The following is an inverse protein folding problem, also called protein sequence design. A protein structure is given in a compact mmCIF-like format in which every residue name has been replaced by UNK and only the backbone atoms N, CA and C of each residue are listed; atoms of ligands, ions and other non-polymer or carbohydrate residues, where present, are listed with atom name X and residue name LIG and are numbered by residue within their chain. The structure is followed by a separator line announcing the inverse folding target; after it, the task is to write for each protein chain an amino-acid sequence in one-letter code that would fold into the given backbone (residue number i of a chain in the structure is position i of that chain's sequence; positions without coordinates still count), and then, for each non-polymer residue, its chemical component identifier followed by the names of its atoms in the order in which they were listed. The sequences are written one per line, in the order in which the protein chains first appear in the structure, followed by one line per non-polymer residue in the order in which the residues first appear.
data_IF_130658485145
#
_entry.id   IF_130658485145
#
_cell.length_a   1.000
_cell.length_b   1.000
_cell.length_c   1.000
_cell.angle_alpha   90.00
_cell.angle_beta   90.00
_cell.angle_gamma   90.00
#
_symmetry.space_group_name_H-M   'P 1'
#
loop_
_entity.id
_entity.type
_entity.pdbx_description
1 polymer ?
#
# COMPACT_ATOMS: atom_id res chain seq x y z
N UNK A 1 -78.13 32.39 -13.02
CA UNK A 1 -76.61 32.43 -12.39
C UNK A 1 -75.82 31.31 -11.77
N UNK A 2 -75.06 31.10 -12.52
CA UNK A 2 -74.12 29.68 -12.61
C UNK A 2 -72.77 30.01 -11.42
N UNK A 3 -72.90 29.26 -10.61
CA UNK A 3 -71.66 29.34 -9.75
C UNK A 3 -70.66 27.82 -9.99
N UNK A 4 -69.89 28.61 -10.58
CA UNK A 4 -68.28 27.77 -10.92
C UNK A 4 -67.80 27.08 -9.81
N UNK A 5 -67.60 26.03 -9.44
CA UNK A 5 -67.00 25.04 -8.28
C UNK A 5 -65.59 24.97 -8.89
N UNK A 6 -64.53 25.73 -8.83
CA UNK A 6 -63.17 24.98 -9.16
C UNK A 6 -62.45 23.96 -8.29
N UNK A 7 -62.76 22.73 -8.65
CA UNK A 7 -62.21 21.67 -8.39
C UNK A 7 -60.64 21.43 -8.78
N UNK A 8 -59.72 21.92 -7.86
CA UNK A 8 -58.10 21.86 -7.87
C UNK A 8 -57.79 20.06 -7.63
N UNK A 9 -57.45 19.50 -8.94
CA UNK A 9 -57.16 17.85 -8.64
C UNK A 9 -55.69 18.35 -8.16
N UNK A 10 -55.60 18.20 -6.96
CA UNK A 10 -54.26 17.39 -6.22
C UNK A 10 -53.95 16.34 -6.61
N UNK A 11 -52.32 16.41 -7.94
CA UNK A 11 -52.43 15.40 -8.71
C UNK A 11 -51.16 14.99 -7.46
N UNK A 12 -51.43 13.62 -6.43
CA UNK A 12 -50.69 13.00 -6.15
C UNK A 12 -49.28 12.63 -7.01
N UNK A 13 -48.62 12.92 -7.36
CA UNK A 13 -47.53 12.59 -7.08
C UNK A 13 -46.87 11.20 -6.67
N UNK A 14 -47.52 10.24 -6.95
CA UNK A 14 -46.51 8.95 -6.48
C UNK A 14 -45.03 9.05 -6.92
N UNK A 15 -44.34 9.05 -5.81
CA UNK A 15 -42.75 8.96 -6.11
C UNK A 15 -43.07 7.68 -6.02
N UNK A 16 -43.17 7.19 -7.38
CA UNK A 16 -42.31 5.62 -7.47
C UNK A 16 -41.02 5.46 -6.77
N UNK A 17 -40.30 5.56 -5.38
CA UNK A 17 -39.06 5.94 -5.32
C UNK A 17 -38.64 4.80 -5.87
N UNK A 18 -37.60 4.87 -6.66
CA UNK A 18 -36.93 4.18 -7.56
C UNK A 18 -35.94 3.10 -6.32
N UNK A 19 -36.74 1.93 -6.80
CA UNK A 19 -36.07 0.52 -6.04
C UNK A 19 -34.70 0.41 -6.75
N UNK A 20 -33.90 1.45 -5.39
CA UNK A 20 -32.15 0.69 -5.62
C UNK A 20 -32.63 -1.18 -5.57
N UNK A 21 -31.85 -1.54 -6.58
CA UNK A 21 -31.63 -2.93 -6.46
C UNK A 21 -30.76 -3.24 -5.39
N UNK A 22 -31.15 -4.04 -4.93
CA UNK A 22 -30.44 -4.36 -3.47
C UNK A 22 -28.99 -4.67 -3.33
N UNK A 23 -28.27 -3.85 -2.88
CA UNK A 23 -26.50 -4.31 -3.43
C UNK A 23 -26.42 -5.96 -3.31
N UNK A 24 -25.18 -6.41 -4.40
CA UNK A 24 -24.68 -7.42 -4.43
C UNK A 24 -24.75 -8.21 -3.43
N UNK A 25 -25.26 -9.10 -3.44
CA UNK A 25 -24.89 -10.18 -2.11
C UNK A 25 -23.34 -10.39 -1.54
N UNK A 26 -22.64 -10.39 -0.42
CA UNK A 26 -21.60 -10.71 0.14
C UNK A 26 -21.20 -11.80 -0.23
N UNK A 27 -20.03 -12.23 -0.99
CA UNK A 27 -19.45 -13.15 -1.32
C UNK A 27 -18.37 -13.75 -0.21
N UNK A 28 -18.62 -14.47 0.54
CA UNK A 28 -17.37 -15.12 1.16
C UNK A 28 -16.02 -15.84 0.35
N UNK A 29 -14.95 -15.65 0.74
CA UNK A 29 -13.81 -15.77 0.40
C UNK A 29 -12.89 -16.84 1.31
N UNK A 30 -13.57 -18.10 1.20
CA UNK A 30 -13.34 -19.31 1.92
C UNK A 30 -12.13 -19.86 1.49
N UNK A 31 -11.28 -19.68 0.39
CA UNK A 31 -10.71 -20.48 -0.40
C UNK A 31 -9.24 -20.12 -1.01
N UNK A 32 -8.92 -18.53 -0.67
CA UNK A 32 -8.02 -17.70 -0.62
C UNK A 32 -6.93 -18.04 0.64
N UNK A 33 -5.82 -18.36 0.09
CA UNK A 33 -4.45 -18.39 1.59
C UNK A 33 -4.50 -17.00 2.08
N UNK A 34 -4.36 -17.30 3.17
CA UNK A 34 -3.98 -16.37 4.09
C UNK A 34 -2.48 -15.83 3.84
N UNK A 35 -2.06 -14.39 3.90
CA UNK A 35 -0.37 -14.09 3.96
C UNK A 35 0.02 -13.34 5.16
N UNK A 36 1.16 -13.99 5.36
CA UNK A 36 2.16 -13.45 7.04
C UNK A 36 3.12 -13.10 7.14
N UNK A 37 3.50 -12.24 7.57
CA UNK A 37 4.51 -11.53 7.90
C UNK A 37 5.45 -12.19 8.91
N UNK A 38 6.40 -12.38 8.86
CA UNK A 38 7.21 -12.61 10.31
C UNK A 38 8.34 -11.53 11.08
N UNK A 39 7.87 -10.24 11.53
CA UNK A 39 8.29 -9.35 11.80
C UNK A 39 8.83 -9.78 13.11
N UNK A 40 10.20 -8.91 13.27
CA UNK A 40 11.46 -8.55 13.74
C UNK A 40 10.81 -8.43 15.30
N UNK A 41 12.00 -8.55 16.86
CA UNK A 41 11.04 -8.50 18.15
C UNK A 41 11.73 -7.34 18.32
N UNK A 42 12.78 -6.61 17.97
CA UNK A 42 13.94 -5.77 18.33
C UNK A 42 13.67 -4.88 17.59
N UNK A 43 12.72 -4.61 16.61
CA UNK A 43 12.02 -2.97 16.07
C UNK A 43 11.21 -3.23 15.71
N UNK A 44 10.07 -2.27 15.91
CA UNK A 44 8.84 -2.02 15.39
C UNK A 44 9.00 -1.55 13.80
N UNK A 45 7.99 -2.46 13.07
CA UNK A 45 7.98 -2.23 11.87
C UNK A 45 6.17 -2.17 11.49
N UNK A 46 5.81 -1.24 11.21
CA UNK A 46 5.10 -0.58 10.25
C UNK A 46 4.86 -1.42 8.47
N UNK A 47 3.85 -1.90 8.86
CA UNK A 47 3.40 -2.28 6.72
C UNK A 47 2.49 -1.54 6.24
N UNK A 48 3.03 -0.98 4.99
CA UNK A 48 2.28 -0.08 4.44
C UNK A 48 1.94 -0.81 3.12
N UNK A 49 0.41 -0.64 2.39
CA UNK A 49 0.08 -1.10 1.67
C UNK A 49 0.14 -0.21 0.18
N UNK A 50 0.29 -0.53 -0.72
CA UNK A 50 0.03 0.03 -1.80
C UNK A 50 -1.70 1.01 -1.60
N UNK A 51 -1.83 2.12 -1.86
CA UNK A 51 -3.10 2.90 -1.84
C UNK A 51 -3.06 4.29 -2.80
N UNK A 52 -3.80 4.59 -3.62
CA UNK A 52 -3.85 5.43 -4.93
C UNK A 52 -4.98 5.85 -5.37
N UNK A 53 -4.96 7.05 -6.17
CA UNK A 53 -5.92 7.94 -6.99
C UNK A 53 -5.51 8.53 -7.86
N UNK A 54 -5.62 7.52 -9.05
CA UNK A 54 -5.07 7.42 -10.36
C UNK A 54 -5.91 7.90 -11.33
N UNK A 55 -6.09 9.14 -12.17
CA UNK A 55 -6.33 9.38 -13.49
C UNK A 55 -6.20 8.05 -14.28
N UNK A 56 -7.48 7.21 -14.97
CA UNK A 56 -7.49 6.40 -15.74
C UNK A 56 -7.80 6.28 -17.18
N UNK A 57 -8.61 7.87 -17.11
CA UNK A 57 -9.08 8.29 -18.60
C UNK A 57 -9.40 10.03 -18.27
N UNK A 58 -9.07 10.59 -19.59
CA UNK A 58 -9.07 11.74 -19.64
C UNK A 58 -10.45 11.94 -20.67
N UNK A 59 -10.55 13.38 -20.32
CA UNK A 59 -11.41 14.23 -21.58
C UNK A 59 -11.40 15.52 -21.32
N UNK A 60 -12.39 16.15 -22.18
CA UNK A 60 -11.97 17.57 -22.61
C UNK A 60 -11.58 19.08 -21.62
N UNK A 61 -12.77 18.43 -20.07
CA UNK A 61 -12.40 18.75 -19.04
C UNK A 61 -11.71 18.39 -18.05
N UNK A 62 -10.98 17.20 -18.22
CA UNK A 62 -9.64 16.83 -17.43
C UNK A 62 -10.23 15.39 -16.91
N UNK A 63 -10.15 14.68 -15.56
CA UNK A 63 -9.79 13.44 -15.62
C UNK A 63 -11.90 13.04 -15.34
N UNK A 64 -11.69 11.95 -16.35
CA UNK A 64 -13.52 11.41 -16.05
C UNK A 64 -13.43 9.80 -15.79
N UNK A 65 -12.56 9.39 -15.53
CA UNK A 65 -12.22 7.78 -14.78
C UNK A 65 -10.78 8.12 -13.90
N UNK A 66 -11.31 7.27 -12.60
CA UNK A 66 -10.17 7.14 -11.68
C UNK A 66 -10.39 5.69 -11.26
N UNK A 67 -9.25 5.30 -11.16
CA UNK A 67 -9.20 4.03 -10.25
C UNK A 67 -8.15 4.25 -9.22
N UNK A 68 -8.63 3.68 -8.02
CA UNK A 68 -8.58 3.82 -6.63
C UNK A 68 -8.36 2.87 -5.59
N UNK A 69 -7.57 2.26 -4.98
CA UNK A 69 -7.11 1.40 -3.54
C UNK A 69 -7.01 2.49 -2.75
N UNK A 70 -8.40 2.14 -1.44
CA UNK A 70 -7.98 2.87 -0.04
C UNK A 70 -7.81 1.49 0.82
N UNK A 71 -7.03 1.78 1.76
CA UNK A 71 -6.71 0.79 2.73
C UNK A 71 -7.30 1.59 4.36
N UNK A 72 -8.05 0.79 5.04
CA UNK A 72 -8.68 1.30 6.08
C UNK A 72 -9.20 0.17 7.59
N UNK A 73 -9.29 0.62 8.85
CA UNK A 73 -9.89 -0.30 9.50
C UNK A 73 -11.26 0.06 10.10
N UNK A 74 -12.25 -1.14 10.11
CA UNK A 74 -13.76 -1.20 10.58
C UNK A 74 -14.39 -2.07 11.34
N UNK A 75 -14.33 -2.05 12.88
CA UNK A 75 -14.83 -3.00 13.45
C UNK A 75 -13.70 -4.37 13.74
N UNK A 76 -12.43 -3.56 14.11
CA UNK A 76 -11.32 -4.72 14.20
C UNK A 76 -10.78 -5.54 12.86
N UNK A 77 -11.26 -5.11 11.94
CA UNK A 77 -10.93 -5.54 10.11
C UNK A 77 -10.12 -4.65 9.91
N UNK A 78 -9.55 -5.17 8.72
CA UNK A 78 -8.91 -4.28 8.17
C UNK A 78 -9.76 -4.56 6.51
N UNK A 79 -9.75 -3.59 5.76
CA UNK A 79 -10.82 -3.22 5.11
C UNK A 79 -10.14 -2.28 3.65
N UNK A 80 -10.31 -3.40 2.58
CA UNK A 80 -9.49 -3.00 1.27
C UNK A 80 -10.64 -2.79 0.39
N UNK A 81 -10.82 -1.55 -0.23
CA UNK A 81 -11.83 -0.86 -1.03
C UNK A 81 -10.82 -0.57 -2.59
N UNK A 82 -11.02 -1.60 -3.69
CA UNK A 82 -10.95 -1.26 -5.21
C UNK A 82 -12.01 -0.86 -5.53
N UNK A 83 -11.62 0.84 -6.00
CA UNK A 83 -12.78 1.62 -6.76
C UNK A 83 -12.42 2.22 -8.24
N UNK A 84 -13.21 2.23 -9.02
CA UNK A 84 -13.17 2.81 -10.67
C UNK A 84 -14.43 4.40 -10.30
N UNK A 85 -14.30 5.17 -10.25
CA UNK A 85 -15.40 6.57 -9.90
C UNK A 85 -14.73 7.72 -11.12
N UNK A 86 -15.82 8.68 -11.31
CA UNK A 86 -15.52 9.57 -11.81
C UNK A 86 -14.93 11.23 -10.93
N UNK A 87 -15.16 10.72 -9.85
CA UNK A 87 -14.70 11.55 -8.79
C UNK A 87 -15.70 11.83 -7.24
N UNK A 88 -16.84 11.83 -8.13
CA UNK A 88 -18.35 11.79 -7.63
C UNK A 88 -18.91 10.27 -7.36
N UNK A 89 -19.46 9.50 -8.02
CA UNK A 89 -20.06 8.23 -8.20
C UNK A 89 -19.26 7.03 -8.81
N UNK A 90 -19.05 6.15 -8.13
CA UNK A 90 -18.77 4.50 -9.00
C UNK A 90 -18.62 3.76 -8.09
N UNK A 91 -18.21 2.65 -8.81
CA UNK A 91 -18.55 1.04 -8.03
C UNK A 91 -17.12 0.46 -7.99
N UNK A 92 -17.33 -0.16 -6.85
CA UNK A 92 -16.09 -0.90 -5.97
C UNK A 92 -16.32 -2.43 -5.61
N UNK A 93 -15.17 -2.93 -5.20
CA UNK A 93 -15.66 -4.31 -4.51
C UNK A 93 -14.53 -3.82 -3.03
N UNK A 94 -15.36 -4.77 -1.94
CA UNK A 94 -14.56 -4.05 -0.37
C UNK A 94 -14.43 -5.13 0.10
N UNK A 95 -13.02 -5.97 0.28
CA UNK A 95 -12.75 -6.58 0.89
C UNK A 95 -12.50 -6.56 2.66
N UNK A 96 -13.18 -7.64 2.93
CA UNK A 96 -12.83 -7.59 4.24
C UNK A 96 -11.78 -8.57 4.88
N UNK A 97 -11.06 -8.05 5.47
CA UNK A 97 -9.53 -8.81 6.09
C UNK A 97 -9.57 -9.23 7.21
N UNK A 98 -9.56 -10.16 7.40
CA UNK A 98 -9.09 -10.55 9.03
C UNK A 98 -7.43 -10.54 9.52
N UNK A 99 -7.00 -9.47 10.49
CA UNK A 99 -5.68 -9.51 10.89
C UNK A 99 -5.77 -10.24 12.07
N UNK A 100 -4.89 -10.82 12.20
CA UNK A 100 -4.50 -11.87 13.89
C UNK A 100 -2.62 -11.37 13.66
N UNK A 101 -2.38 -11.52 15.10
CA UNK A 101 -1.16 -11.30 15.34
C UNK A 101 -0.53 -12.58 16.57
N UNK A 102 0.26 -13.23 16.74
CA UNK A 102 0.65 -14.36 17.60
C UNK A 102 1.91 -13.92 17.63
N UNK A 103 2.63 -13.97 18.68
CA UNK A 103 3.77 -13.63 19.48
C UNK A 103 4.48 -14.74 19.53
N UNK A 104 5.65 -15.11 18.36
CA UNK A 104 6.78 -16.32 19.20
C UNK A 104 7.60 -15.59 20.17
N UNK A 105 8.77 -16.85 20.34
CA UNK A 105 9.95 -16.11 20.92
C UNK A 105 10.80 -15.55 20.31
N UNK A 106 10.77 -15.51 18.96
CA UNK A 106 12.33 -15.15 18.22
C UNK A 106 10.95 -13.81 17.36
N UNK A 107 9.73 -14.17 17.24
CA UNK A 107 9.13 -12.87 15.84
C UNK A 107 7.89 -12.37 16.31
N UNK A 108 6.94 -11.30 15.47
CA UNK A 108 5.46 -11.63 15.92
C UNK A 108 5.46 -11.65 14.62
N UNK A 109 4.16 -12.67 14.35
CA UNK A 109 3.26 -13.16 13.03
C UNK A 109 2.47 -12.48 13.06
N UNK A 110 2.12 -11.48 11.48
CA UNK A 110 0.93 -10.65 11.40
C UNK A 110 0.68 -11.71 10.11
N UNK A 111 -0.49 -11.95 10.35
CA UNK A 111 -1.34 -12.75 9.23
C UNK A 111 -2.78 -12.35 9.07
N UNK A 112 -2.67 -11.87 7.33
CA UNK A 112 -3.66 -11.45 6.61
C UNK A 112 -4.50 -12.33 6.07
N UNK A 113 -5.96 -12.50 7.12
CA UNK A 113 -6.91 -13.42 5.87
C UNK A 113 -8.35 -13.10 5.20
N UNK A 114 -8.17 -12.68 4.19
CA UNK A 114 -9.22 -12.23 3.20
C UNK A 114 -10.54 -12.91 3.75
N UNK A 115 -11.67 -12.52 4.18
CA UNK A 115 -12.60 -13.29 4.89
C UNK A 115 -14.02 -13.17 3.82
N UNK A 116 -14.17 -11.87 3.38
CA UNK A 116 -15.71 -11.23 2.54
C UNK A 116 -15.22 -10.58 1.02
N UNK A 117 -16.02 -10.63 0.58
CA UNK A 117 -16.10 -9.23 -0.60
C UNK A 117 -17.54 -9.06 -0.59
N UNK A 118 -17.46 -7.59 -0.30
CA UNK A 118 -19.00 -6.80 -0.58
C UNK A 118 -18.80 -6.24 -2.00
N UNK A 119 -19.72 -6.07 -2.76
CA UNK A 119 -19.37 -4.78 -3.98
C UNK A 119 -20.85 -3.93 -4.20
N UNK A 120 -20.60 -2.75 -4.70
CA UNK A 120 -21.42 -2.05 -4.97
C UNK A 120 -21.26 -1.44 -6.13
N UNK A 121 -22.33 -0.97 -6.78
CA UNK A 121 -22.20 -0.42 -8.12
C UNK A 121 -23.39 0.97 -8.33
N UNK A 122 -23.04 2.34 -8.24
CA UNK A 122 -23.38 3.93 -8.14
C UNK A 122 -23.80 4.17 -9.63
N UNK A 123 -25.19 4.91 -9.76
CA UNK A 123 -25.04 5.16 -11.22
C UNK A 123 -26.50 4.41 -11.66
N UNK A 124 -27.53 5.15 -12.38
CA UNK A 124 -28.26 4.86 -13.12
C UNK A 124 -28.04 4.43 -14.73
N UNK A 125 -27.63 5.11 -15.47
CA UNK A 125 -27.26 4.88 -17.08
C UNK A 125 -25.64 4.99 -16.80
N UNK A 126 -25.24 3.42 -17.38
CA UNK A 126 -23.87 3.36 -17.97
C UNK A 126 -22.69 2.72 -16.29
N UNK A 127 -23.72 2.42 -15.59
CA UNK A 127 -22.46 2.47 -14.20
C UNK A 127 -21.36 1.57 -14.63
N UNK A 128 -20.18 2.28 -13.72
CA UNK A 128 -18.56 1.97 -13.88
C UNK A 128 -18.80 -0.16 -13.68
N UNK A 129 -18.03 -0.82 -14.79
CA UNK A 129 -18.01 -1.90 -13.84
C UNK A 129 -17.22 -2.21 -12.64
N UNK A 130 -17.87 -3.17 -11.88
CA UNK A 130 -16.97 -3.75 -10.17
C UNK A 130 -15.74 -3.96 -11.02
N UNK A 131 -14.59 -3.41 -10.58
CA UNK A 131 -12.98 -3.67 -10.18
C UNK A 131 -12.69 -4.63 -9.43
N UNK A 132 -12.28 -5.76 -10.40
CA UNK A 132 -11.58 -7.01 -9.54
C UNK A 132 -10.12 -6.48 -9.19
N UNK A 133 -9.50 -7.16 -8.21
CA UNK A 133 -8.17 -7.50 -7.87
C UNK A 133 -8.04 -8.76 -7.00
N UNK A 134 -6.55 -8.86 -7.50
CA UNK A 134 -6.41 -10.42 -6.47
C UNK A 134 -6.09 -10.21 -5.24
N UNK A 135 -6.30 -10.04 -4.21
CA UNK A 135 -6.34 -9.82 -2.69
C UNK A 135 -4.84 -10.02 -2.26
N UNK A 136 -5.00 -11.31 -2.70
CA UNK A 136 -3.26 -12.10 -2.24
C UNK A 136 -2.17 -11.26 -2.68
N UNK A 137 -2.46 -10.99 -4.02
CA UNK A 137 -1.02 -10.36 -4.80
C UNK A 137 -1.11 -8.76 -4.13
N UNK A 138 -2.29 -8.23 -3.78
CA UNK A 138 -2.31 -7.05 -3.12
C UNK A 138 -1.56 -7.29 -1.71
N UNK A 139 -2.15 -7.94 -0.88
CA UNK A 139 -1.47 -8.07 0.47
C UNK A 139 -0.09 -8.61 0.46
N UNK A 140 0.37 -9.23 -0.24
CA UNK A 140 1.65 -9.65 -0.70
C UNK A 140 2.59 -8.77 -0.96
N UNK A 141 2.31 -7.30 -1.55
CA UNK A 141 3.19 -6.74 -1.99
C UNK A 141 2.86 -4.89 -1.03
N UNK A 142 3.85 -5.17 0.01
CA UNK A 142 4.44 -4.14 0.60
C UNK A 142 5.17 -3.50 1.22
N UNK A 143 5.23 -2.24 1.22
CA UNK A 143 6.48 -1.62 1.69
C UNK A 143 6.32 -1.31 3.52
N UNK A 144 7.36 -1.30 4.05
CA UNK A 144 7.88 -0.95 5.28
C UNK A 144 9.29 0.12 5.46
N UNK A 145 9.48 1.08 6.22
CA UNK A 145 10.22 1.74 6.41
C UNK A 145 11.82 1.14 7.63
N UNK A 146 12.70 1.09 7.40
CA UNK A 146 13.68 1.02 8.39
C UNK A 146 14.82 1.77 8.34
N UNK A 147 15.31 1.71 9.33
CA UNK A 147 16.48 2.46 10.25
C UNK A 147 18.20 1.54 10.81
N UNK A 148 19.02 1.95 10.13
CA UNK A 148 20.18 0.99 10.09
C UNK A 148 21.06 2.41 10.74
N UNK A 149 21.83 1.99 11.68
CA UNK A 149 22.95 2.94 12.19
C UNK A 149 24.38 2.03 12.25
N UNK A 150 25.35 2.37 11.64
CA UNK A 150 26.52 1.26 11.38
C UNK A 150 27.54 2.02 11.93
N UNK A 151 28.45 1.75 12.86
CA UNK A 151 30.03 2.84 12.86
C UNK A 151 30.82 2.13 12.18
N UNK A 152 31.57 2.72 11.10
CA UNK A 152 32.81 2.51 10.38
C UNK A 152 34.15 2.81 10.89
N UNK A 153 35.06 2.69 10.93
CA UNK A 153 36.47 3.15 11.12
C UNK A 153 37.17 3.71 9.88
N UNK A 154 36.64 4.21 8.56
CA UNK A 154 36.72 4.76 7.62
C UNK A 154 35.86 6.13 7.55
N UNK A 155 36.85 7.14 7.21
CA UNK A 155 36.09 8.39 7.25
C UNK A 155 35.17 8.05 6.40
N UNK A 156 34.78 9.34 6.53
CA UNK A 156 33.00 9.62 5.73
C UNK A 156 32.58 9.56 4.29
N UNK A 157 33.95 10.36 3.93
CA UNK A 157 34.40 10.43 2.47
C UNK A 157 34.89 9.29 2.07
N UNK A 158 35.39 8.31 2.52
CA UNK A 158 35.57 7.30 1.73
C UNK A 158 34.40 6.08 1.79
N UNK A 159 33.53 6.12 3.26
CA UNK A 159 32.27 5.46 2.76
C UNK A 159 31.13 5.68 1.95
N UNK A 160 31.12 7.25 1.83
CA UNK A 160 30.45 7.84 0.34
C UNK A 160 30.89 7.12 -0.94
N UNK A 161 32.30 7.27 -0.88
CA UNK A 161 32.89 7.32 -2.08
C UNK A 161 32.72 5.63 -2.63
N UNK A 162 32.70 4.82 -1.43
CA UNK A 162 32.12 2.82 -1.50
C UNK A 162 31.19 2.60 -1.87
N UNK A 163 29.87 4.02 -1.25
CA UNK A 163 28.16 3.73 -1.95
C UNK A 163 28.29 3.83 -3.43
N UNK A 164 28.86 5.27 -3.67
CA UNK A 164 28.83 5.70 -5.19
C UNK A 164 29.73 4.85 -6.02
N UNK A 165 30.24 3.47 -5.81
CA UNK A 165 31.39 3.09 -6.83
C UNK A 165 30.50 1.35 -6.30
N UNK A 166 29.89 1.27 -5.45
CA UNK A 166 29.35 -0.12 -5.67
C UNK A 166 27.74 -0.54 -5.25
N UNK A 167 27.53 0.55 -5.37
CA UNK A 167 25.45 0.72 -5.22
C UNK A 167 25.08 1.47 -6.59
N UNK A 168 23.75 0.79 -6.76
CA UNK A 168 23.10 1.77 -8.08
C UNK A 168 22.55 2.57 -7.65
N UNK A 169 22.42 3.72 -8.43
CA UNK A 169 21.09 4.75 -8.05
C UNK A 169 19.61 4.48 -8.12
N UNK A 170 18.83 4.78 -7.32
CA UNK A 170 17.81 4.53 -7.57
C UNK A 170 17.08 5.31 -9.07
N UNK A 171 15.91 4.04 -9.47
CA UNK A 171 15.60 4.53 -10.93
C UNK A 171 14.79 5.69 -10.15
N UNK A 172 13.92 6.44 -11.74
CA UNK A 172 13.22 7.09 -11.54
C UNK A 172 11.68 6.30 -11.80
N UNK A 173 11.68 5.41 -11.80
CA UNK A 173 10.14 4.36 -11.84
C UNK A 173 10.03 4.10 -9.96
N UNK A 174 10.70 3.88 -9.02
CA UNK A 174 10.97 3.68 -7.96
C UNK A 174 10.02 4.63 -6.80
N UNK A 175 8.79 4.25 -6.56
CA UNK A 175 7.58 4.95 -5.98
C UNK A 175 7.83 4.48 -4.22
N UNK A 176 8.36 5.44 -3.66
CA UNK A 176 8.38 5.58 -2.19
C UNK A 176 7.04 6.35 -1.41
N UNK A 177 6.20 5.05 -1.15
CA UNK A 177 4.62 5.32 -0.76
C UNK A 177 5.07 6.38 0.99
N UNK A 178 4.67 7.12 0.96
CA UNK A 178 4.17 8.29 2.40
C UNK A 178 5.30 8.67 2.68
N UNK A 179 5.78 9.14 1.32
CA UNK A 179 7.05 10.34 1.57
C UNK A 179 7.49 11.60 1.01
N UNK A 180 7.00 12.94 2.12
CA UNK A 180 7.14 14.13 1.82
C UNK A 180 8.61 14.44 1.43
N UNK A 181 9.68 14.00 1.35
CA UNK A 181 10.88 13.67 0.77
C UNK A 181 11.01 14.98 -0.60
N UNK A 182 11.99 16.08 0.03
CA UNK A 182 12.07 17.10 -1.25
C UNK A 182 13.39 16.72 -2.21
N UNK A 183 13.63 15.34 -2.03
CA UNK A 183 15.17 15.38 -2.47
C UNK A 183 14.48 14.55 -3.72
N UNK A 184 16.02 14.24 -4.85
CA UNK A 184 15.96 13.34 -5.82
C UNK A 184 15.82 12.15 -5.78
N UNK A 185 15.36 11.20 -6.57
CA UNK A 185 15.87 9.62 -6.50
C UNK A 185 16.93 9.37 -6.99
N UNK A 186 18.19 10.35 -7.21
CA UNK A 186 19.14 10.04 -8.08
C UNK A 186 19.85 10.77 -6.33
N UNK A 187 19.72 11.04 -5.31
CA UNK A 187 20.13 10.71 -4.17
C UNK A 187 20.21 9.65 -3.30
N UNK A 188 18.76 8.88 -4.09
CA UNK A 188 18.83 7.85 -3.43
C UNK A 188 19.67 6.14 -4.11
N UNK A 189 20.19 5.48 -3.17
CA UNK A 189 21.15 4.36 -3.93
C UNK A 189 19.70 3.03 -3.55
N UNK A 190 20.01 1.66 -4.43
CA UNK A 190 19.36 1.02 -4.84
C UNK A 190 19.71 -0.33 -4.36
N UNK A 191 19.18 -1.17 -3.50
CA UNK A 191 19.64 -2.75 -3.46
C UNK A 191 18.18 -3.92 -3.62
N UNK A 192 19.21 -4.89 -4.72
CA UNK A 192 18.18 -5.70 -4.58
C UNK A 192 18.21 -7.01 -3.24
N UNK A 193 17.82 -7.64 -2.76
CA UNK A 193 17.79 -8.78 -1.94
C UNK A 193 17.08 -9.57 -1.94
N UNK A 194 17.12 -10.79 -1.21
CA UNK A 194 16.18 -12.07 -1.58
C UNK A 194 14.75 -11.61 -0.88
N UNK A 195 13.32 -11.58 -1.86
CA UNK A 195 12.12 -11.20 -1.32
C UNK A 195 12.11 -9.74 -0.86
N UNK A 196 12.57 -8.78 -1.72
CA UNK A 196 12.12 -7.79 -1.73
C UNK A 196 13.46 -6.41 -2.32
N UNK A 197 13.05 -5.38 -2.91
CA UNK A 197 13.67 -4.57 -3.34
C UNK A 197 13.66 -2.98 -2.39
N UNK A 198 15.01 -2.70 -2.21
CA UNK A 198 15.26 -1.78 -1.36
C UNK A 198 16.19 -0.32 -1.98
N UNK A 199 15.21 0.85 -1.46
CA UNK A 199 15.66 1.94 -1.92
C UNK A 199 15.95 2.69 -0.33
N UNK A 200 17.46 3.46 -0.61
CA UNK A 200 17.49 3.61 0.75
C UNK A 200 18.27 4.99 0.54
N UNK A 201 18.76 6.00 1.37
CA UNK A 201 18.85 7.31 1.29
C UNK A 201 20.10 6.76 2.62
N UNK A 202 21.47 7.32 2.19
CA UNK A 202 22.41 6.99 3.12
C UNK A 202 23.07 8.17 3.51
N UNK A 203 23.21 8.50 4.86
CA UNK A 203 23.77 9.66 5.79
C UNK A 203 25.34 9.57 5.89
N UNK A 204 26.60 9.61 5.97
CA UNK A 204 27.50 9.93 6.44
C UNK A 204 28.13 10.69 7.14
N UNK A 205 28.36 10.59 8.89
CA UNK A 205 28.80 11.53 9.49
C UNK A 205 30.05 11.92 9.80
N UNK A 206 31.62 12.37 10.15
CA UNK A 206 32.53 12.11 11.00
C UNK A 206 31.95 12.09 12.05
N UNK A 207 32.44 10.83 12.85
CA UNK A 207 32.41 9.83 14.13
C UNK A 207 33.60 9.46 14.74
N UNK A 208 33.95 10.29 16.22
CA UNK A 208 35.21 9.28 16.75
C UNK A 208 36.35 9.57 16.04
N UNK A 209 37.21 8.49 15.97
CA UNK A 209 37.92 7.57 14.89
C UNK A 209 37.75 7.17 13.20
N UNK A 210 36.43 7.44 12.87
CA UNK A 210 36.13 7.24 11.98
C UNK A 210 34.33 8.21 11.28
N UNK A 211 33.49 7.21 11.19
CA UNK A 211 32.15 7.93 10.96
C UNK A 211 31.06 6.83 11.08
N UNK A 212 30.42 7.41 11.20
CA UNK A 212 28.69 6.80 11.62
C UNK A 212 28.02 7.21 10.13
N UNK A 213 27.48 6.16 9.79
CA UNK A 213 26.66 5.63 9.01
C UNK A 213 24.88 5.78 8.81
N UNK A 214 24.56 6.18 8.49
CA UNK A 214 22.69 5.98 8.87
C UNK A 214 21.91 6.00 7.53
N UNK A 215 21.52 4.76 7.29
CA UNK A 215 20.82 4.39 6.09
C UNK A 215 19.47 4.14 6.84
N UNK A 216 18.39 5.18 5.65
CA UNK A 216 16.82 5.49 5.94
C UNK A 216 16.53 4.33 4.99
N UNK A 217 16.20 2.88 4.98
CA UNK A 217 15.68 2.79 3.75
C UNK A 217 14.26 1.98 3.65
N UNK A 218 13.64 2.30 2.65
CA UNK A 218 12.60 1.79 2.51
C UNK A 218 12.43 0.40 1.54
N UNK A 219 11.67 -0.34 2.19
CA UNK A 219 11.60 -1.94 1.53
C UNK A 219 10.58 -2.31 0.91
N UNK A 220 10.23 -2.45 -0.30
CA UNK A 220 9.27 -3.00 -0.93
C UNK A 220 9.60 -4.36 -1.21
N UNK A 221 8.57 -5.08 -0.02
CA UNK A 221 8.33 -6.63 -0.52
C UNK A 221 7.83 -6.92 -1.66
N UNK A 222 8.56 -8.82 -2.33
CA UNK A 222 8.73 -9.06 -3.23
C UNK A 222 7.69 -10.36 -3.23
N UNK A 223 6.68 -10.97 -3.89
CA UNK A 223 6.10 -12.08 -3.97
C UNK A 223 7.13 -13.02 -3.56
N UNK A 224 6.28 -13.86 -2.24
CA UNK A 224 7.50 -14.68 -1.90
C UNK A 224 5.91 -16.10 -2.46
N UNK A 225 7.20 -17.23 -2.56
CA UNK A 225 5.92 -18.51 -3.41
C UNK A 225 5.29 -19.25 -2.04
N UNK A 226 5.13 -18.78 -0.76
CA UNK A 226 4.47 -19.36 -0.08
C UNK A 226 3.52 -18.77 0.91
N UNK A 227 3.49 -17.43 0.30
CA UNK A 227 2.70 -16.33 0.92
C UNK A 227 3.24 -15.92 2.17
N UNK A 228 4.14 -16.44 2.88
CA UNK A 228 4.99 -16.34 3.97
C UNK A 228 6.43 -15.23 3.79
N UNK A 229 5.82 -13.85 4.31
CA UNK A 229 7.15 -13.06 3.79
C UNK A 229 8.15 -12.54 4.94
N UNK A 230 9.18 -13.19 4.93
CA UNK A 230 10.51 -13.39 6.29
C UNK A 230 10.97 -12.01 6.29
N UNK A 231 10.32 -10.83 7.07
CA UNK A 231 10.94 -9.81 7.31
C UNK A 231 11.74 -9.30 7.65
N UNK A 232 11.94 -10.07 8.80
CA UNK A 232 13.76 -10.17 10.00
C UNK A 232 14.71 -10.82 8.62
N UNK A 233 14.26 -12.01 7.84
CA UNK A 233 15.86 -11.81 7.53
C UNK A 233 15.77 -11.14 6.16
N UNK A 234 15.06 -10.50 5.34
CA UNK A 234 14.99 -9.63 4.25
C UNK A 234 15.81 -8.05 5.11
N UNK A 235 15.28 -7.99 6.48
CA UNK A 235 16.41 -6.68 6.89
C UNK A 235 17.64 -7.02 7.37
N UNK A 236 18.14 -8.26 8.11
CA UNK A 236 19.37 -8.84 8.39
C UNK A 236 20.27 -9.36 7.20
N UNK A 237 19.67 -9.78 5.80
CA UNK A 237 20.39 -9.43 4.47
C UNK A 237 20.40 -7.93 3.70
N UNK A 238 19.44 -6.63 4.31
CA UNK A 238 20.28 -5.48 3.79
C UNK A 238 21.38 -4.79 4.87
N UNK A 239 21.00 -4.96 6.02
CA UNK A 239 22.10 -4.73 7.20
C UNK A 239 23.18 -5.14 6.23
N UNK A 240 23.54 -6.19 6.29
CA UNK A 240 24.84 -7.52 5.51
C UNK A 240 25.42 -7.22 4.80
N UNK A 241 24.70 -6.45 4.01
CA UNK A 241 24.65 -5.67 2.46
C UNK A 241 25.15 -4.64 2.40
N UNK A 242 24.82 -3.72 3.38
CA UNK A 242 25.02 -2.35 3.74
C UNK A 242 26.53 -2.69 4.39
N UNK A 243 26.83 -3.24 5.49
CA UNK A 243 27.80 -3.49 6.13
C UNK A 243 29.38 -3.58 5.53
N UNK A 244 28.80 -4.44 4.18
CA UNK A 244 30.11 -4.70 3.39
C UNK A 244 30.43 -3.76 2.69
N UNK A 245 29.44 -3.16 2.21
CA UNK A 245 29.85 -1.50 1.16
C UNK A 245 31.01 -0.35 2.21
N UNK A 246 29.98 -0.85 3.04
CA UNK A 246 30.75 0.47 4.42
C UNK A 246 32.39 -0.05 4.89
N UNK A 247 32.35 -1.53 4.55
CA UNK A 247 33.63 -1.86 4.85
C UNK A 247 34.46 -2.55 3.53
N UNK A 248 34.42 -2.10 1.96
CA UNK A 248 34.74 -1.80 1.06
C UNK A 248 36.06 -1.49 0.90
#
# INVERSE_FOLDING_TARGET
MFKKVITVALFASALVACKSTPPPADVPLTNLPAVSYKLPLNQPIDISFNTYNICESYGDKGCTKYGSIKFGNESGNVIVEKRTHNGTIGSGAVYTVNETTERTSESNIVTYQPVKMSSYQQGLILPFPVPSMDIVDYLSNTQFKTKFEINSEYPSQSVKANFDRLMNKARKNFRIYGSNSKLALDDYYMLDVEGAKVVMLVESFPYRNGSKVVVNAVVQTQKSNNNVIDVASIIKSVEAKIAKVINS
#
